data_IF_095046281168
#
_entry.id   IF_095046281168
#
_cell.length_a   1.000
_cell.length_b   1.000
_cell.length_c   1.000
_cell.angle_alpha   90.00
_cell.angle_beta   90.00
_cell.angle_gamma   90.00
#
_symmetry.space_group_name_H-M   'P 1'
#
loop_
_entity.id
_entity.type
_entity.pdbx_description
1 polymer ?
#
# COMPACT_ATOMS: atom_id res chain seq x y z
N UNK A 1 -10.88 8.11 14.92
CA UNK A 1 -12.01 7.36 14.41
C UNK A 1 -10.80 6.41 13.78
N UNK A 2 -10.80 5.13 14.34
CA UNK A 2 -10.36 3.75 13.48
C UNK A 2 -10.23 3.37 11.95
N UNK A 3 -9.48 4.06 11.25
CA UNK A 3 -9.99 3.45 9.54
C UNK A 3 -9.87 1.69 9.79
N UNK A 4 -10.43 1.11 9.44
CA UNK A 4 -10.38 -0.05 9.30
C UNK A 4 -10.36 -0.26 7.88
N UNK A 5 -10.30 -1.26 6.92
CA UNK A 5 -10.94 -2.05 5.91
C UNK A 5 -10.19 -3.23 5.82
N UNK A 6 -10.99 -4.15 5.46
CA UNK A 6 -11.18 -5.24 4.75
C UNK A 6 -11.69 -5.76 3.67
N UNK A 7 -11.18 -5.42 2.29
CA UNK A 7 -11.25 -6.59 1.15
C UNK A 7 -10.44 -6.13 -0.27
N UNK A 8 -11.45 -6.61 -1.36
CA UNK A 8 -10.94 -6.21 -2.35
C UNK A 8 -10.24 -4.88 -2.86
N UNK A 9 -8.99 -4.67 -2.84
CA UNK A 9 -8.13 -3.52 -3.04
C UNK A 9 -7.41 -3.56 -4.64
N UNK A 10 -7.09 -2.53 -5.28
CA UNK A 10 -6.30 -2.15 -6.20
C UNK A 10 -5.14 -1.41 -5.82
N UNK A 11 -3.72 -2.28 -6.13
CA UNK A 11 -2.49 -2.00 -6.25
C UNK A 11 -1.68 -1.34 -6.92
N UNK A 12 -1.02 -0.12 -6.99
CA UNK A 12 -0.56 0.39 -8.08
C UNK A 12 0.62 0.83 -6.94
N UNK A 13 2.01 -0.18 -7.93
CA UNK A 13 3.38 -0.03 -7.05
C UNK A 13 4.59 0.18 -8.38
N UNK A 14 5.71 0.98 -8.35
CA UNK A 14 6.73 0.76 -8.96
C UNK A 14 7.76 0.07 -8.80
N UNK A 15 8.04 -1.25 -9.12
CA UNK A 15 9.30 -1.92 -8.23
C UNK A 15 10.49 -1.45 -9.09
N UNK A 16 11.18 -0.48 -7.87
CA UNK A 16 12.64 0.11 -8.52
C UNK A 16 13.53 0.29 -7.29
N UNK A 17 14.71 0.09 -7.58
CA UNK A 17 15.61 0.33 -6.42
C UNK A 17 16.14 1.85 -6.67
N UNK A 18 15.72 2.34 -5.38
CA UNK A 18 15.70 4.23 -5.53
C UNK A 18 17.02 4.45 -6.74
N UNK A 19 16.24 5.48 -7.66
CA UNK A 19 17.13 5.69 -8.52
C UNK A 19 16.66 5.40 -9.83
N UNK A 20 15.74 4.00 -10.06
CA UNK A 20 15.00 3.58 -11.30
C UNK A 20 13.71 4.00 -11.59
N UNK A 21 13.23 4.69 -12.55
CA UNK A 21 12.25 4.49 -12.83
C UNK A 21 11.49 2.74 -13.17
N UNK A 22 10.95 2.10 -12.18
CA UNK A 22 10.70 0.83 -12.43
C UNK A 22 9.23 1.15 -13.18
N UNK A 23 8.63 0.83 -14.30
CA UNK A 23 7.13 0.73 -14.76
C UNK A 23 5.96 0.63 -13.88
N UNK A 24 5.18 1.19 -13.43
CA UNK A 24 4.01 1.12 -12.13
C UNK A 24 3.24 -0.15 -12.60
N UNK A 25 3.18 -1.22 -11.95
CA UNK A 25 2.74 -2.58 -11.74
C UNK A 25 1.24 -2.56 -11.06
N UNK A 26 0.64 -2.80 -11.49
CA UNK A 26 -1.03 -2.33 -11.25
C UNK A 26 -1.62 -4.13 -10.87
N UNK A 27 -2.33 -4.74 -10.02
CA UNK A 27 -2.05 -5.66 -8.82
C UNK A 27 -3.78 -5.76 -8.26
N UNK A 28 -4.57 -6.33 -8.16
CA UNK A 28 -5.45 -6.45 -7.34
C UNK A 28 -5.46 -7.97 -6.58
N UNK A 29 -5.64 -7.32 -4.74
CA UNK A 29 -6.01 -8.40 -4.28
C UNK A 29 -6.62 -8.00 -2.68
N UNK A 30 -6.51 -8.67 -1.89
CA UNK A 30 -7.35 -8.81 -0.35
C UNK A 30 -6.33 -8.29 0.20
N UNK A 31 -7.06 -7.11 0.59
CA UNK A 31 -6.09 -6.08 1.60
C UNK A 31 -6.51 -6.20 3.21
N UNK A 32 -5.96 -5.87 4.30
CA UNK A 32 -6.59 -5.52 5.36
C UNK A 32 -5.63 -4.28 5.55
N UNK A 33 -6.40 -2.72 6.00
CA UNK A 33 -6.26 -1.67 5.92
C UNK A 33 -6.40 -0.88 7.32
N UNK A 34 -5.44 -0.68 8.09
CA UNK A 34 -5.76 -0.36 9.28
C UNK A 34 -5.23 0.99 10.31
N UNK A 35 -5.39 1.81 10.22
CA UNK A 35 -4.43 3.48 10.36
C UNK A 35 -4.34 3.29 12.15
N UNK A 36 -2.75 3.19 12.30
CA UNK A 36 -2.64 2.98 13.51
C UNK A 36 -1.76 4.08 14.00
N UNK A 37 -1.99 5.08 12.83
CA UNK A 37 -1.38 6.90 13.84
C UNK A 37 -2.21 7.85 12.20
N UNK A 38 -2.70 8.42 12.72
CA UNK A 38 -2.75 10.03 11.81
C UNK A 38 -2.15 9.69 10.51
N UNK A 39 -2.23 9.23 9.69
CA UNK A 39 -1.73 9.34 8.13
C UNK A 39 -0.39 8.35 8.45
N UNK A 40 -0.96 7.27 8.99
CA UNK A 40 0.18 5.89 9.49
C UNK A 40 -0.73 4.53 9.35
N UNK A 41 -0.29 3.89 8.06
CA UNK A 41 -1.59 2.94 8.13
C UNK A 41 -0.71 1.65 7.91
N UNK A 42 -1.39 0.14 8.55
CA UNK A 42 -1.01 -0.97 8.53
C UNK A 42 -1.69 -1.52 7.29
N UNK A 43 -1.01 -2.51 6.60
CA UNK A 43 -1.34 -2.81 5.01
C UNK A 43 -1.00 -4.33 5.13
N UNK A 44 -1.72 -5.32 5.47
CA UNK A 44 -1.48 -6.38 4.96
C UNK A 44 -1.92 -6.83 3.35
N UNK A 45 -1.27 -7.76 2.86
CA UNK A 45 -1.78 -8.27 1.50
C UNK A 45 -0.94 -9.13 1.34
N UNK A 46 -0.81 -10.63 0.49
CA UNK A 46 -0.74 -11.64 0.03
C UNK A 46 0.43 -11.20 -1.60
N UNK A 47 0.31 -9.69 -1.93
CA UNK A 47 1.14 -9.24 -2.72
C UNK A 47 2.78 -9.20 -2.28
N UNK A 48 3.42 -9.42 -3.04
CA UNK A 48 4.81 -9.15 -3.35
C UNK A 48 5.30 -7.98 -3.89
N UNK A 49 5.63 -7.28 -3.00
CA UNK A 49 5.60 -5.68 -3.57
C UNK A 49 7.30 -5.35 -3.93
N UNK A 50 8.20 -6.64 -4.04
CA UNK A 50 9.50 -6.51 -4.23
C UNK A 50 10.28 -5.33 -3.04
N UNK A 51 10.78 -4.51 -3.68
CA UNK A 51 11.51 -3.40 -3.49
C UNK A 51 10.64 -1.98 -3.42
N UNK A 52 9.67 -2.45 -3.96
CA UNK A 52 8.91 -0.71 -4.44
C UNK A 52 8.69 -0.33 -2.90
N UNK A 53 9.36 1.41 -2.48
CA UNK A 53 9.13 2.26 -2.35
C UNK A 53 7.94 3.15 -1.91
N UNK A 54 6.75 3.27 -3.11
CA UNK A 54 5.86 3.77 -2.85
C UNK A 54 4.54 2.90 -3.54
N UNK A 55 3.59 3.46 -2.80
CA UNK A 55 2.25 2.12 -2.97
C UNK A 55 0.87 2.97 -2.83
N UNK A 56 0.00 3.19 -4.23
CA UNK A 56 -0.90 3.36 -4.33
C UNK A 56 -2.29 2.19 -4.21
N UNK A 57 -2.72 2.67 -3.03
CA UNK A 57 -4.31 1.48 -2.85
C UNK A 57 -5.20 2.17 -3.52
N UNK A 58 -6.52 1.85 -4.31
CA UNK A 58 -7.75 1.87 -4.99
C UNK A 58 -8.40 1.40 -4.46
N UNK A 59 -9.62 1.64 -3.21
CA UNK A 59 -10.49 0.61 -2.87
C UNK A 59 -11.98 1.20 -3.68
N UNK A 60 -12.79 0.00 -4.36
CA UNK A 60 -13.62 0.08 -4.56
C UNK A 60 -15.22 0.83 -4.04
N UNK A 61 -14.72 1.67 -2.77
CA UNK A 61 -15.60 2.27 -2.49
C UNK A 61 -15.40 3.82 -2.83
N UNK A 62 -14.31 4.10 -3.71
CA UNK A 62 -14.22 5.34 -4.43
C UNK A 62 -12.90 5.80 -3.14
N UNK A 63 -12.45 5.22 -2.37
CA UNK A 63 -11.32 5.69 -1.62
C UNK A 63 -10.01 5.37 -2.16
N UNK A 64 -8.80 6.23 -2.37
CA UNK A 64 -7.67 5.85 -2.34
C UNK A 64 -6.59 6.15 -1.11
N UNK A 65 -5.96 5.36 -0.85
CA UNK A 65 -4.47 5.77 -0.27
C UNK A 65 -3.14 5.65 -1.15
N UNK A 66 -2.34 6.84 -1.35
CA UNK A 66 -1.09 7.06 -1.61
C UNK A 66 -0.26 6.99 -0.70
N UNK A 67 1.15 6.79 -0.67
CA UNK A 67 2.01 7.21 0.50
C UNK A 67 3.00 5.80 0.11
N UNK A 68 4.23 6.34 0.98
CA UNK A 68 5.78 5.57 1.15
C UNK A 68 5.57 4.67 1.91
N UNK A 69 5.79 3.52 1.54
CA UNK A 69 6.52 2.62 2.33
C UNK A 69 7.23 2.58 3.59
N UNK A 70 7.21 2.25 4.21
CA UNK A 70 8.38 2.62 5.66
C UNK A 70 8.66 1.33 5.81
N UNK A 71 8.14 0.56 6.10
CA UNK A 71 8.01 -0.60 6.77
C UNK A 71 7.42 -1.97 5.72
N UNK A 72 8.55 -2.92 5.97
CA UNK A 72 8.11 -4.46 5.06
C UNK A 72 8.31 -5.58 5.94
N UNK A 73 7.53 -6.45 6.41
CA UNK A 73 7.78 -7.72 7.15
C UNK A 73 6.74 -8.70 6.38
N UNK A 74 7.20 -9.41 5.58
CA UNK A 74 6.80 -10.40 4.57
C UNK A 74 5.41 -9.83 3.83
N UNK A 75 4.43 -10.63 4.39
CA UNK A 75 2.54 -9.80 4.16
C UNK A 75 2.10 -8.09 4.51
N UNK A 76 3.36 -7.76 5.55
CA UNK A 76 2.40 -6.76 6.14
C UNK A 76 3.60 -5.92 5.89
N UNK A 77 2.73 -4.45 5.90
CA UNK A 77 3.77 -3.44 5.85
C UNK A 77 3.58 -2.14 6.00
N UNK A 78 4.07 -1.29 6.45
CA UNK A 78 3.72 0.17 6.83
C UNK A 78 3.44 1.10 5.84
N UNK A 79 2.79 1.97 5.63
CA UNK A 79 2.64 3.03 4.55
C UNK A 79 2.67 4.58 5.54
N UNK A 80 3.31 5.49 4.84
CA UNK A 80 2.76 6.68 5.54
C UNK A 80 2.04 7.68 4.27
N UNK A 81 0.50 8.11 4.26
CA UNK A 81 -0.57 8.81 3.51
C UNK A 81 0.57 9.90 3.35
N UNK A 82 0.69 10.49 2.17
CA UNK A 82 1.29 11.75 1.73
C UNK A 82 -0.24 12.80 1.48
N UNK A 83 0.22 13.67 2.05
CA UNK A 83 -0.95 14.68 2.31
C UNK A 83 -1.92 15.05 0.37
#
# INVERSE_FOLDING_TARGET
MHTHYEGPATFVYASGQAGSTGTPTLRSATVVLDETSPGTFSVTCDLDLGDAEELRISLPNGRSLEGVITFKDGRTLTIVARP
#
